data_IF_298020840268
#
_entry.id   IF_298020840268
#
_cell.length_a   1.000
_cell.length_b   1.000
_cell.length_c   1.000
_cell.angle_alpha   90.00
_cell.angle_beta   90.00
_cell.angle_gamma   90.00
#
_symmetry.space_group_name_H-M   'P 1'
#
loop_
_entity.id
_entity.type
_entity.pdbx_description
1 polymer ?
#
# COMPACT_ATOMS: atom_id res chain seq x y z
N UNK A 1 6.83 -17.06 -13.29
CA UNK A 1 6.81 -16.15 -12.13
C UNK A 1 5.38 -15.26 -13.01
N UNK A 2 4.25 -15.07 -12.30
CA UNK A 2 3.55 -14.54 -12.75
C UNK A 2 3.95 -12.79 -12.78
N UNK A 3 3.66 -12.09 -13.35
CA UNK A 3 3.55 -10.49 -13.00
C UNK A 3 2.44 -9.85 -13.64
N UNK A 4 1.90 -8.98 -12.58
CA UNK A 4 0.64 -7.89 -12.52
C UNK A 4 1.03 -6.81 -14.02
N UNK A 5 1.82 -6.33 -13.18
CA UNK A 5 2.05 -4.95 -13.78
C UNK A 5 3.82 -5.42 -14.21
N UNK A 6 4.40 -4.23 -14.58
CA UNK A 6 5.70 -3.77 -15.47
C UNK A 6 6.68 -4.03 -14.29
N UNK A 7 6.47 -3.46 -12.95
CA UNK A 7 7.13 -3.98 -11.81
C UNK A 7 6.66 -4.56 -10.56
N UNK A 8 5.49 -5.19 -10.56
CA UNK A 8 5.26 -6.01 -9.55
C UNK A 8 4.49 -7.22 -9.99
N UNK A 9 5.03 -7.93 -9.15
CA UNK A 9 4.63 -9.55 -9.19
C UNK A 9 3.32 -9.67 -8.30
N UNK A 10 3.14 -10.98 -8.88
CA UNK A 10 1.81 -11.45 -7.78
C UNK A 10 2.10 -11.67 -6.58
N UNK A 11 3.14 -12.84 -6.78
CA UNK A 11 4.12 -12.97 -4.88
C UNK A 11 4.09 -11.38 -4.80
N UNK A 12 4.97 -10.45 -4.96
CA UNK A 12 5.14 -9.56 -4.12
C UNK A 12 3.72 -8.91 -3.61
N UNK A 13 2.68 -8.80 -4.81
CA UNK A 13 1.30 -8.00 -4.03
C UNK A 13 0.74 -9.29 -3.36
N UNK A 14 1.28 -10.35 -2.71
CA UNK A 14 0.21 -11.24 -2.08
C UNK A 14 1.07 -11.31 -0.95
N UNK A 15 1.77 -10.89 -0.84
CA UNK A 15 2.56 -11.22 0.49
C UNK A 15 2.37 -11.07 1.80
N UNK A 16 2.31 -12.23 2.96
CA UNK A 16 2.22 -11.97 4.00
C UNK A 16 3.24 -12.96 4.84
N UNK A 17 3.11 -12.43 6.22
CA UNK A 17 3.88 -12.71 7.23
C UNK A 17 2.98 -13.95 8.43
N UNK A 18 2.11 -14.20 7.61
CA UNK A 18 0.90 -14.62 8.48
C UNK A 18 1.02 -16.55 8.93
N UNK A 19 2.02 -17.08 7.31
CA UNK A 19 1.65 -18.30 7.18
C UNK A 19 0.21 -18.76 6.43
N UNK A 20 -0.38 -18.12 6.31
CA UNK A 20 -1.95 -18.72 5.96
C UNK A 20 -1.74 -18.04 4.36
N UNK A 21 -2.97 -18.63 3.88
CA UNK A 21 -3.19 -18.33 2.64
C UNK A 21 -3.50 -17.47 1.93
N UNK A 22 -3.58 -16.80 0.83
CA UNK A 22 -3.38 -15.32 0.62
C UNK A 22 -3.69 -15.47 -0.85
N UNK A 23 -4.44 -15.93 -1.02
CA UNK A 23 -4.79 -15.95 -2.81
C UNK A 23 -6.03 -15.27 -3.34
N UNK A 24 -5.94 -13.82 -4.03
CA UNK A 24 -7.03 -13.58 -4.43
C UNK A 24 -7.55 -14.46 -5.43
N UNK A 25 -9.30 -14.19 -5.30
CA UNK A 25 -10.14 -14.70 -6.46
C UNK A 25 -10.10 -13.73 -7.86
N UNK A 26 -10.87 -13.90 -8.63
CA UNK A 26 -10.87 -13.53 -9.95
C UNK A 26 -11.17 -12.06 -9.59
N UNK A 27 -12.03 -11.87 -9.48
CA UNK A 27 -12.72 -10.04 -8.88
C UNK A 27 -11.63 -9.62 -8.25
N UNK A 28 -11.27 -10.29 -7.13
CA UNK A 28 -10.24 -9.49 -6.69
C UNK A 28 -8.42 -9.24 -6.96
N UNK A 29 -8.38 -10.45 -8.02
CA UNK A 29 -6.82 -10.26 -8.74
C UNK A 29 -6.81 -9.21 -9.67
N UNK A 30 -8.37 -9.28 -10.68
CA UNK A 30 -8.59 -7.51 -11.56
C UNK A 30 -7.86 -6.43 -10.59
N UNK A 31 -8.82 -6.11 -10.02
CA UNK A 31 -8.39 -5.27 -8.36
C UNK A 31 -6.56 -4.76 -8.46
N UNK A 32 -6.32 -5.85 -7.95
CA UNK A 32 -5.16 -5.76 -7.51
C UNK A 32 -4.02 -6.04 -8.99
N UNK A 33 -4.51 -6.10 -10.28
CA UNK A 33 -3.48 -5.96 -11.30
C UNK A 33 -3.56 -4.45 -11.46
N UNK A 34 -4.80 -3.90 -11.25
CA UNK A 34 -4.95 -2.44 -11.57
C UNK A 34 -4.03 -1.90 -10.53
N UNK A 35 -4.33 -2.27 -9.37
CA UNK A 35 -3.54 -1.64 -8.24
C UNK A 35 -1.81 -1.66 -8.24
N UNK A 36 -1.31 -2.27 -8.92
CA UNK A 36 -0.39 -2.84 -9.57
C UNK A 36 -0.03 -2.19 -10.35
N UNK A 37 -0.46 -1.93 -11.52
CA UNK A 37 -0.08 -0.96 -12.88
C UNK A 37 -0.07 0.48 -12.33
N UNK A 38 -0.97 0.71 -10.92
CA UNK A 38 -0.88 2.04 -10.61
C UNK A 38 0.24 2.51 -9.71
N UNK A 39 0.47 1.26 -9.15
CA UNK A 39 2.23 1.39 -8.56
C UNK A 39 3.07 1.83 -9.12
N UNK A 40 2.98 0.83 -10.48
CA UNK A 40 4.25 1.64 -11.44
C UNK A 40 4.09 2.85 -11.90
N UNK A 41 3.55 3.60 -11.56
CA UNK A 41 3.86 5.24 -11.63
C UNK A 41 4.51 5.46 -10.24
N UNK A 42 4.38 5.30 -9.03
CA UNK A 42 5.15 5.30 -8.29
C UNK A 42 6.36 4.86 -8.05
N UNK A 43 6.61 3.69 -8.70
CA UNK A 43 7.81 3.27 -8.72
C UNK A 43 8.63 3.99 -9.63
N UNK A 44 7.88 4.79 -10.80
CA UNK A 44 8.75 5.36 -11.80
C UNK A 44 9.07 7.27 -11.25
N UNK A 45 8.07 7.07 -10.10
CA UNK A 45 8.54 8.33 -9.25
C UNK A 45 9.33 8.49 -8.37
N UNK A 46 9.94 7.69 -8.00
CA UNK A 46 10.95 6.95 -7.02
C UNK A 46 12.13 6.64 -7.76
N UNK A 47 12.37 6.01 -8.74
CA UNK A 47 13.44 5.89 -9.04
C UNK A 47 14.07 5.03 -8.65
N UNK A 48 13.30 4.16 -7.56
CA UNK A 48 13.86 2.68 -7.01
C UNK A 48 13.30 1.69 -6.55
N UNK A 49 13.67 0.93 -6.28
CA UNK A 49 12.82 -0.35 -5.58
C UNK A 49 12.10 -0.42 -4.87
N UNK A 50 10.79 -0.96 -4.78
CA UNK A 50 9.67 -0.34 -3.70
C UNK A 50 9.95 -2.08 -2.84
N UNK A 51 9.94 -1.89 -1.62
CA UNK A 51 9.59 -3.18 -0.67
C UNK A 51 8.20 -3.07 -0.33
N UNK A 52 7.38 -4.47 -0.85
CA UNK A 52 6.31 -4.17 -0.94
C UNK A 52 6.18 -5.04 1.02
N UNK A 53 5.26 -4.47 1.90
CA UNK A 53 5.04 -5.19 2.82
C UNK A 53 4.18 -5.90 3.35
N UNK A 54 2.77 -5.27 2.48
CA UNK A 54 1.27 -5.85 2.42
C UNK A 54 0.83 -5.41 1.19
N UNK A 55 -0.26 -6.41 0.97
CA UNK A 55 -0.53 -5.57 -0.46
C UNK A 55 -2.43 -6.51 -0.14
N UNK A 56 -2.77 -7.03 -1.32
CA UNK A 56 -4.05 -8.31 -1.00
C UNK A 56 -3.89 -8.90 0.53
N UNK A 57 -4.96 -8.88 0.84
CA UNK A 57 -5.09 -9.64 2.11
C UNK A 57 -6.29 -10.54 1.80
N UNK A 58 -6.26 -11.91 2.02
CA UNK A 58 -7.53 -12.72 1.92
C UNK A 58 -8.38 -12.26 3.28
N UNK A 59 -9.30 -13.03 3.46
CA UNK A 59 -10.32 -13.07 4.79
C UNK A 59 -9.13 -13.84 5.88
N UNK A 60 -9.04 -14.57 5.85
CA UNK A 60 -8.11 -15.10 6.84
C UNK A 60 -7.14 -14.19 7.33
N UNK A 61 -6.11 -13.51 6.66
CA UNK A 61 -5.00 -12.80 6.53
C UNK A 61 -5.42 -12.03 6.90
N UNK A 62 -6.79 -11.15 6.71
CA UNK A 62 -6.95 -9.70 7.21
C UNK A 62 -7.44 -9.74 8.74
N UNK A 63 -8.33 -11.09 8.87
CA UNK A 63 -8.59 -11.43 10.25
C UNK A 63 -7.46 -11.26 11.13
N UNK A 64 -6.33 -12.11 10.86
CA UNK A 64 -5.20 -12.11 11.53
C UNK A 64 -4.31 -10.96 11.76
N UNK A 65 -4.14 -10.07 11.16
CA UNK A 65 -3.70 -8.78 10.99
C UNK A 65 -4.52 -7.89 11.88
N UNK A 66 -5.85 -8.32 12.24
CA UNK A 66 -6.63 -7.14 12.76
C UNK A 66 -6.91 -6.28 12.06
N UNK A 67 -7.19 -6.73 10.48
CA UNK A 67 -8.12 -5.81 9.60
C UNK A 67 -9.46 -5.74 9.81
N UNK A 68 -9.92 -4.23 9.60
CA UNK A 68 -11.61 -4.52 8.98
C UNK A 68 -12.06 -5.23 7.65
N UNK A 69 -12.96 -6.08 7.94
CA UNK A 69 -13.70 -6.87 6.69
C UNK A 69 -13.95 -5.30 5.41
N UNK A 70 -13.97 -4.78 5.43
CA UNK A 70 -14.09 -3.34 4.43
C UNK A 70 -12.80 -3.21 4.26
N UNK A 71 -11.72 -3.41 4.81
CA UNK A 71 -10.04 -2.76 4.65
C UNK A 71 -10.09 -3.03 3.16
N UNK A 72 -9.39 -1.34 2.62
CA UNK A 72 -8.58 -1.91 1.29
C UNK A 72 -8.10 -2.53 0.37
N UNK A 73 -7.00 -3.41 1.86
CA UNK A 73 -6.09 -4.73 1.25
C UNK A 73 -6.92 -5.89 0.78
N UNK A 74 -8.10 -5.96 1.60
CA UNK A 74 -8.83 -6.94 1.16
C UNK A 74 -9.53 -7.21 0.43
N UNK A 75 -9.87 -6.10 -0.36
CA UNK A 75 -10.49 -5.62 -1.68
C UNK A 75 -9.32 -6.00 -2.91
N UNK A 76 -8.81 -5.31 -2.61
CA UNK A 76 -7.63 -5.55 -3.64
C UNK A 76 -7.10 -4.23 -4.13
N UNK A 77 -7.32 -3.33 -3.37
CA UNK A 77 -7.06 -1.98 -3.54
C UNK A 77 -5.50 -1.28 -2.90
N UNK A 78 -5.08 -1.96 -1.95
CA UNK A 78 -4.30 -1.30 -1.22
C UNK A 78 -2.87 -1.43 -1.34
N UNK A 79 -1.53 -1.11 -0.89
CA UNK A 79 -0.22 -1.75 -0.62
C UNK A 79 0.60 -0.82 0.33
N UNK A 80 0.75 -1.71 1.34
CA UNK A 80 2.04 -1.06 1.93
C UNK A 80 3.48 -1.47 1.83
N UNK A 81 4.05 -0.30 1.72
CA UNK A 81 5.69 -0.33 1.68
C UNK A 81 6.41 0.61 2.19
N UNK A 82 8.06 0.31 1.59
CA UNK A 82 8.58 1.48 1.80
C UNK A 82 9.59 1.22 0.66
N UNK A 83 10.61 2.50 0.69
CA UNK A 83 11.69 2.67 -0.64
C UNK A 83 13.22 3.54 -0.08
N UNK A 84 13.46 2.54 0.53
CA UNK A 84 14.60 3.01 1.87
C UNK A 84 15.67 3.95 0.59
N UNK A 85 15.60 3.57 -0.64
CA UNK A 85 16.88 3.90 -1.49
C UNK A 85 16.59 5.08 -1.90
N UNK A 86 14.93 5.78 -1.56
CA UNK A 86 14.33 6.98 -2.07
C UNK A 86 14.42 7.64 -0.74
N UNK A 87 14.26 7.51 0.35
CA UNK A 87 13.87 7.65 1.55
C UNK A 87 13.20 7.22 2.26
N UNK A 88 12.78 8.03 3.53
CA UNK A 88 12.16 7.74 4.46
C UNK A 88 10.30 7.58 4.37
N UNK A 89 9.38 7.17 4.55
CA UNK A 89 8.10 6.98 4.45
C UNK A 89 7.65 8.38 4.32
N UNK A 90 8.20 9.51 5.39
CA UNK A 90 7.57 11.04 4.91
C UNK A 90 8.22 11.47 3.45
N UNK A 91 9.30 10.79 3.44
CA UNK A 91 9.63 12.01 2.10
C UNK A 91 8.95 10.92 0.71
N UNK A 92 8.60 9.83 1.16
CA UNK A 92 7.42 9.05 0.34
C UNK A 92 6.85 9.67 -0.21
N UNK A 93 6.01 10.12 0.80
CA UNK A 93 4.54 10.56 1.24
C UNK A 93 4.87 12.06 0.24
N UNK A 94 5.58 12.76 1.01
CA UNK A 94 5.76 14.59 -0.37
C UNK A 94 5.88 14.25 -1.36
N UNK A 95 6.58 12.99 -2.19
CA UNK A 95 7.17 12.87 -3.24
C UNK A 95 5.46 12.30 -4.38
N UNK A 96 5.07 11.90 -3.55
CA UNK A 96 3.68 11.45 -4.04
C UNK A 96 2.12 12.36 -4.09
N UNK A 97 2.07 13.38 -2.91
CA UNK A 97 1.62 14.08 -2.67
C UNK A 97 1.68 15.35 -3.91
N UNK A 98 3.32 15.46 -4.14
CA UNK A 98 3.71 16.57 -4.92
C UNK A 98 3.25 16.08 -6.75
N UNK A 99 3.22 14.72 -6.60
CA UNK A 99 3.56 14.17 -8.71
C UNK A 99 2.55 14.29 -9.07
N UNK A 100 0.85 14.76 -8.20
CA UNK A 100 -0.33 14.44 -9.02
C UNK A 100 -0.66 12.97 -9.12
N UNK A 101 -0.14 12.35 -8.75
CA UNK A 101 -0.72 10.92 -8.86
C UNK A 101 -1.73 10.63 -8.65
N UNK A 102 -3.06 10.00 -9.16
CA UNK A 102 -4.05 10.03 -8.64
C UNK A 102 -4.24 9.06 -7.85
N UNK A 103 -5.05 8.67 -6.31
CA UNK A 103 -5.11 7.96 -5.43
C UNK A 103 -6.52 8.35 -4.35
N UNK A 104 -6.96 7.27 -3.75
CA UNK A 104 -8.15 7.02 -2.85
C UNK A 104 -7.61 7.78 -1.56
N UNK A 105 -6.09 6.68 -1.18
CA UNK A 105 -6.14 7.42 0.51
C UNK A 105 -4.64 7.12 0.66
N UNK A 106 -3.66 8.31 1.25
CA UNK A 106 -2.38 8.42 1.49
C UNK A 106 -2.60 8.34 2.81
N UNK A 107 -1.56 7.21 3.45
CA UNK A 107 -1.52 7.36 5.06
C UNK A 107 -0.04 6.99 5.15
N UNK A 108 1.09 7.90 6.17
CA UNK A 108 2.01 8.22 6.37
C UNK A 108 1.80 7.48 8.19
N UNK A 109 2.25 6.02 7.92
CA UNK A 109 1.70 5.19 8.95
C UNK A 109 2.82 4.51 10.25
N UNK A 110 3.07 4.88 11.53
CA UNK A 110 3.65 5.39 12.22
C UNK A 110 5.41 5.50 12.18
N UNK A 111 4.88 6.85 11.69
CA UNK A 111 6.39 7.40 11.98
C UNK A 111 7.45 7.44 12.82
N UNK A 112 6.76 7.33 14.17
CA UNK A 112 7.18 7.66 15.21
C UNK A 112 7.93 6.10 16.24
N UNK A 113 7.55 5.01 15.07
CA UNK A 113 7.76 3.60 15.31
C UNK A 113 9.66 3.58 15.49
N UNK A 114 9.97 2.42 15.96
CA UNK A 114 11.22 2.20 15.57
C UNK A 114 11.99 1.76 14.29
N UNK A 115 10.85 1.52 13.64
CA UNK A 115 11.44 1.16 12.25
C UNK A 115 11.48 2.35 11.07
N UNK A 116 10.78 3.50 11.84
CA UNK A 116 10.06 5.04 10.84
C UNK A 116 8.96 4.59 10.23
N UNK A 117 7.89 3.46 9.85
CA UNK A 117 6.92 3.22 9.22
C UNK A 117 7.22 2.91 8.45
N UNK A 118 5.57 3.24 7.63
CA UNK A 118 5.64 2.85 6.41
C UNK A 118 4.20 3.55 5.73
N UNK A 119 4.27 3.37 4.07
CA UNK A 119 2.70 4.13 3.24
C UNK A 119 2.32 3.03 3.72
N UNK A 120 1.01 3.73 3.31
CA UNK A 120 -0.29 2.95 3.05
C UNK A 120 -1.09 3.51 1.52
N UNK A 121 -1.05 3.29 0.34
CA UNK A 121 -1.72 3.87 -0.30
C UNK A 121 -2.63 3.04 -1.47
N UNK A 122 -3.83 3.74 -1.25
CA UNK A 122 -5.20 2.53 -2.06
C UNK A 122 -5.45 3.77 -2.91
N UNK A 123 -6.11 2.76 -3.89
CA UNK A 123 -6.42 3.24 -5.35
C UNK A 123 -7.91 2.66 -5.59
N UNK A 124 -8.69 2.73 -4.79
CA UNK A 124 -10.69 2.69 -4.90
C UNK A 124 -10.77 3.52 -5.38
N UNK A 125 -11.89 2.97 -6.54
CA UNK A 125 -12.34 4.17 -7.83
C UNK A 125 -12.48 5.43 -6.94
N UNK A 126 -13.01 5.55 -5.77
CA UNK A 126 -13.58 6.99 -5.27
C UNK A 126 -12.53 7.62 -5.26
N UNK A 127 -11.46 7.45 -5.31
CA UNK A 127 -10.01 8.59 -5.88
C UNK A 127 -10.13 9.88 -4.87
N UNK A 128 -10.44 9.71 -3.67
CA UNK A 128 -10.73 10.86 -2.55
C UNK A 128 -9.71 12.17 -2.03
N UNK A 129 -8.04 11.46 -2.59
CA UNK A 129 -6.97 11.85 -2.05
C UNK A 129 -7.26 12.43 -0.39
N UNK A 130 -7.40 11.37 0.11
CA UNK A 130 -7.30 11.69 1.58
C UNK A 130 -5.71 11.51 1.71
N UNK A 131 -5.72 11.95 2.83
CA UNK A 131 -3.90 12.35 2.93
C UNK A 131 -4.20 12.36 5.04
N UNK A 132 -3.88 11.23 5.73
CA UNK A 132 -3.62 10.95 6.57
C UNK A 132 -2.23 10.69 7.31
N UNK A 133 -2.22 10.79 9.05
CA UNK A 133 -1.09 10.25 9.48
C UNK A 133 -1.40 9.47 10.47
N UNK A 134 -1.06 8.18 10.39
CA UNK A 134 -1.35 7.24 11.63
C UNK A 134 -0.35 7.01 13.07
N UNK A 135 -0.46 7.36 14.29
CA UNK A 135 0.37 7.24 15.15
C UNK A 135 -0.44 7.28 16.51
N UNK A 136 -0.01 5.82 16.87
CA UNK A 136 -0.23 5.26 18.66
C UNK A 136 -1.93 4.92 18.23
N UNK A 137 -2.30 4.43 17.15
CA UNK A 137 -3.78 4.42 16.53
C UNK A 137 -4.30 5.60 16.26
N UNK A 138 -4.49 6.43 16.13
CA UNK A 138 -4.77 7.35 15.82
C UNK A 138 -4.51 8.33 14.74
N UNK A 139 -5.37 8.53 14.03
CA UNK A 139 -5.16 9.31 12.37
C UNK A 139 -5.79 10.71 12.46
N UNK A 140 -4.77 11.29 11.93
CA UNK A 140 -4.75 12.94 11.96
C UNK A 140 -4.48 13.28 10.50
N UNK A 141 -5.65 14.56 10.27
CA UNK A 141 -5.72 14.77 8.61
C UNK A 141 -4.10 15.60 8.61
N UNK A 142 -3.57 15.12 6.92
CA UNK A 142 -2.31 15.74 6.67
C UNK A 142 -1.15 14.65 6.86
N UNK A 143 -0.03 15.27 6.57
CA UNK A 143 1.32 14.58 7.09
C UNK A 143 2.37 15.54 8.02
N UNK A 144 2.16 15.12 9.07
CA UNK A 144 3.27 15.10 10.49
C UNK A 144 4.30 13.88 11.00
N UNK A 145 5.34 14.38 11.19
CA UNK A 145 5.77 13.46 11.99
C UNK A 145 5.45 12.79 13.76
#
# INVERSE_FOLDING_TARGET
MTQLSRYFSLAEMTTTSTGLSNKPDAQQLARLTATAQAMDEVRKLLGHPIRVNSGFRSAAVNRAVGGSPKSAHALGYAVDFVCPKFGDPMAICRAIVASGIRFDQLILEAPNSATGGWVHLSFDPRMRRSILTMKNGRYTAGLSR
#
